data_IF_843822174643
#
_entry.id   IF_843822174643
#
_cell.length_a   1.000
_cell.length_b   1.000
_cell.length_c   1.000
_cell.angle_alpha   90.00
_cell.angle_beta   90.00
_cell.angle_gamma   90.00
#
_symmetry.space_group_name_H-M   'P 1'
#
loop_
_entity.id
_entity.type
_entity.pdbx_description
1 polymer ?
#
# COMPACT_ATOMS: atom_id res chain seq x y z
N UNK A 1 28.52 8.64 -16.84
CA UNK A 1 28.78 7.16 -17.50
C UNK A 1 27.79 6.13 -16.47
N UNK A 2 28.03 6.05 -15.24
CA UNK A 2 27.60 4.43 -14.62
C UNK A 2 26.03 5.23 -14.44
N UNK A 3 25.24 6.20 -14.19
CA UNK A 3 23.91 6.77 -14.65
C UNK A 3 23.29 6.02 -15.68
N UNK A 4 23.67 6.29 -16.61
CA UNK A 4 23.46 5.88 -17.83
C UNK A 4 22.92 3.99 -18.16
N UNK A 5 24.15 3.79 -17.64
CA UNK A 5 24.25 2.01 -17.43
C UNK A 5 22.83 1.90 -16.33
N UNK A 6 22.93 2.32 -15.61
CA UNK A 6 21.85 1.72 -14.76
C UNK A 6 20.49 1.96 -15.35
N UNK A 7 20.14 2.72 -16.05
CA UNK A 7 19.00 3.09 -16.83
C UNK A 7 18.68 2.07 -18.13
N UNK A 8 19.92 1.36 -18.85
CA UNK A 8 20.04 0.77 -19.95
C UNK A 8 19.58 -0.62 -18.99
N UNK A 9 20.38 -0.91 -17.57
CA UNK A 9 19.82 -1.87 -17.06
C UNK A 9 18.43 -2.44 -16.62
N UNK A 10 17.98 -0.91 -16.50
CA UNK A 10 16.67 -1.03 -15.68
C UNK A 10 15.23 -1.07 -17.32
N UNK A 11 15.84 -1.00 -18.46
CA UNK A 11 15.08 -1.53 -19.71
C UNK A 11 15.13 -3.07 -19.58
N UNK A 12 16.40 -3.78 -19.16
CA UNK A 12 16.78 -5.43 -19.09
C UNK A 12 16.04 -6.01 -18.28
N UNK A 13 16.22 -5.36 -16.50
CA UNK A 13 15.66 -5.55 -15.59
C UNK A 13 14.10 -5.42 -15.75
N UNK A 14 12.88 -4.69 -16.12
CA UNK A 14 11.78 -4.67 -16.24
C UNK A 14 11.35 -5.94 -17.54
N UNK A 15 12.13 -6.02 -18.79
CA UNK A 15 11.38 -7.35 -19.61
C UNK A 15 12.07 -8.20 -18.64
N UNK A 16 12.89 -8.68 -17.97
CA UNK A 16 13.26 -10.01 -17.42
C UNK A 16 12.15 -10.23 -16.68
N UNK A 17 11.75 -9.28 -15.83
CA UNK A 17 10.82 -9.34 -14.90
C UNK A 17 9.82 -9.83 -14.91
N UNK A 18 9.39 -8.89 -16.40
CA UNK A 18 8.35 -9.70 -17.31
C UNK A 18 7.70 -11.03 -17.61
N UNK A 19 9.19 -11.45 -18.22
CA UNK A 19 9.60 -12.85 -19.16
C UNK A 19 9.08 -13.94 -17.63
N UNK A 20 9.97 -14.04 -16.26
CA UNK A 20 9.98 -14.47 -14.94
C UNK A 20 8.42 -14.41 -14.52
N UNK A 21 7.90 -13.62 -14.63
CA UNK A 21 6.56 -13.16 -13.44
C UNK A 21 5.19 -13.08 -14.31
N UNK A 22 4.53 -13.43 -14.59
CA UNK A 22 2.87 -13.63 -14.90
C UNK A 22 2.61 -11.99 -14.34
N UNK A 23 2.44 -12.25 -12.93
CA UNK A 23 1.96 -11.31 -12.19
C UNK A 23 2.59 -9.78 -13.02
N UNK A 24 4.09 -9.74 -12.93
CA UNK A 24 4.58 -8.26 -13.62
C UNK A 24 4.37 -8.12 -15.07
N UNK A 25 3.81 -8.76 -16.01
CA UNK A 25 3.41 -9.08 -17.17
C UNK A 25 2.09 -8.23 -17.43
N UNK A 26 1.09 -8.75 -16.22
CA UNK A 26 -0.09 -8.50 -15.99
C UNK A 26 0.07 -6.92 -15.69
N UNK A 27 0.80 -6.70 -14.64
CA UNK A 27 0.38 -4.93 -13.87
C UNK A 27 1.62 -4.22 -15.15
N UNK A 28 2.07 -5.03 -16.14
CA UNK A 28 2.47 -4.16 -17.51
C UNK A 28 1.83 -3.97 -18.53
N UNK A 29 0.47 -4.73 -18.33
CA UNK A 29 -0.77 -4.34 -19.31
C UNK A 29 -1.58 -2.82 -18.78
N UNK A 30 -1.55 -2.52 -17.54
CA UNK A 30 -2.49 -1.82 -16.92
C UNK A 30 -2.58 -0.40 -17.79
N UNK A 31 -1.65 -0.16 -17.79
CA UNK A 31 -0.94 1.65 -18.71
C UNK A 31 -0.20 1.64 -19.52
N UNK A 32 -0.74 1.98 -20.65
CA UNK A 32 -0.02 2.76 -22.09
C UNK A 32 0.87 4.35 -21.67
N UNK A 33 2.10 4.55 -21.82
CA UNK A 33 2.28 5.62 -21.75
C UNK A 33 3.83 5.73 -21.79
N UNK A 34 5.04 7.04 -21.70
CA UNK A 34 6.19 7.12 -22.15
C UNK A 34 6.65 7.86 -20.36
N UNK A 35 7.43 7.06 -19.78
CA UNK A 35 8.26 7.56 -18.81
C UNK A 35 9.66 7.58 -19.19
N UNK A 36 10.46 8.76 -18.20
CA UNK A 36 11.72 8.98 -18.24
C UNK A 36 12.30 9.45 -17.44
N UNK A 37 13.30 8.58 -17.40
CA UNK A 37 14.59 9.58 -16.12
C UNK A 37 15.61 9.99 -16.57
N UNK A 38 15.75 11.36 -16.01
CA UNK A 38 17.14 12.28 -16.69
C UNK A 38 17.75 13.21 -15.52
N UNK A 39 18.81 13.49 -15.57
CA UNK A 39 19.33 14.86 -14.73
C UNK A 39 18.90 16.39 -15.27
N UNK A 40 18.79 16.79 -14.37
CA UNK A 40 18.12 18.47 -14.25
C UNK A 40 18.58 18.96 -15.66
N UNK A 41 20.10 19.00 -15.78
CA UNK A 41 20.75 19.47 -16.90
C UNK A 41 20.35 19.01 -18.65
N UNK A 42 19.70 17.89 -18.33
CA UNK A 42 19.07 17.27 -19.68
C UNK A 42 20.33 16.28 -20.44
N UNK A 43 21.46 16.72 -19.83
CA UNK A 43 22.63 15.97 -20.62
C UNK A 43 22.52 13.91 -20.23
N UNK A 44 22.32 13.74 -19.21
CA UNK A 44 21.93 12.21 -19.38
C UNK A 44 20.43 11.76 -19.13
N UNK A 45 19.61 11.05 -19.91
CA UNK A 45 18.62 10.17 -19.97
C UNK A 45 18.25 9.45 -20.63
N UNK A 46 17.46 8.57 -20.19
CA UNK A 46 16.38 7.11 -21.04
C UNK A 46 15.24 6.90 -20.78
N UNK A 47 14.39 7.19 -21.96
CA UNK A 47 12.83 7.14 -21.74
C UNK A 47 12.77 5.29 -21.65
N UNK A 48 11.66 5.34 -21.42
CA UNK A 48 10.92 4.03 -21.54
C UNK A 48 9.02 3.94 -21.78
N UNK A 49 8.87 3.53 -22.99
CA UNK A 49 7.25 3.49 -23.21
C UNK A 49 6.72 1.99 -23.09
N UNK A 50 5.62 2.66 -22.49
CA UNK A 50 5.08 1.03 -21.96
C UNK A 50 3.49 1.13 -22.72
N UNK A 51 3.47 -0.26 -23.40
CA UNK A 51 2.44 -0.27 -24.15
C UNK A 51 2.43 -2.13 -24.29
N UNK A 52 0.93 -2.69 -24.04
CA UNK A 52 0.28 -3.44 -23.89
C UNK A 52 1.65 -4.56 -23.03
N UNK A 53 1.62 -4.38 -22.59
CA UNK A 53 2.57 -4.82 -21.63
C UNK A 53 4.14 -5.27 -21.90
N UNK A 54 4.64 -4.83 -23.01
CA UNK A 54 5.57 -4.20 -24.00
C UNK A 54 6.51 -3.25 -23.46
N UNK A 55 7.85 -3.58 -22.76
CA UNK A 55 8.94 -1.90 -22.44
C UNK A 55 9.73 -1.68 -23.99
N UNK A 56 9.94 -0.63 -24.53
CA UNK A 56 10.64 0.00 -25.06
C UNK A 56 11.39 0.73 -24.44
N UNK A 57 12.75 0.84 -24.96
CA UNK A 57 13.83 2.06 -24.11
C UNK A 57 14.72 2.32 -25.30
N UNK A 58 14.88 3.73 -25.22
CA UNK A 58 15.91 4.37 -25.78
C UNK A 58 16.73 6.00 -25.31
N UNK A 59 18.17 5.74 -25.32
CA UNK A 59 18.73 6.93 -24.45
C UNK A 59 18.56 8.29 -24.97
N UNK A 60 18.43 9.12 -24.55
CA UNK A 60 18.32 10.73 -24.62
C UNK A 60 16.92 10.73 -23.86
N UNK A 61 16.22 12.26 -24.44
CA UNK A 61 15.18 12.77 -23.77
C UNK A 61 14.29 12.51 -24.63
N UNK A 62 13.09 12.00 -24.04
CA UNK A 62 11.80 12.17 -24.85
C UNK A 62 11.08 13.33 -24.79
N UNK A 63 10.25 14.66 -25.72
CA UNK A 63 9.96 15.38 -25.59
C UNK A 63 8.65 15.48 -24.70
N UNK A 64 7.53 13.92 -24.88
CA UNK A 64 6.62 14.10 -24.68
C UNK A 64 6.16 12.79 -23.99
N UNK A 65 7.39 12.75 -22.99
CA UNK A 65 7.08 12.10 -21.51
C UNK A 65 6.14 12.02 -20.70
N UNK A 66 5.05 11.30 -20.58
CA UNK A 66 3.92 11.71 -19.49
C UNK A 66 4.54 11.82 -17.93
N UNK A 67 5.10 11.15 -17.67
CA UNK A 67 6.02 10.63 -16.19
C UNK A 67 7.70 10.85 -16.58
N UNK A 68 8.30 12.09 -15.39
CA UNK A 68 9.86 12.80 -15.38
C UNK A 68 9.88 12.56 -14.89
N UNK A 69 10.98 11.64 -14.15
CA UNK A 69 11.81 11.57 -12.95
C UNK A 69 13.39 12.27 -13.14
N UNK A 70 13.04 13.21 -12.59
CA UNK A 70 14.14 14.45 -12.71
C UNK A 70 15.33 14.10 -11.45
N UNK A 71 16.13 13.88 -11.64
CA UNK A 71 17.18 14.26 -10.50
C UNK A 71 18.49 15.17 -11.07
N UNK A 72 19.00 15.91 -9.45
CA UNK A 72 19.82 17.10 -9.75
C UNK A 72 21.34 16.70 -10.72
N UNK A 73 21.79 15.71 -10.60
CA UNK A 73 22.84 14.96 -11.23
C UNK A 73 22.65 13.56 -11.40
N UNK A 74 23.76 13.06 -12.35
CA UNK A 74 23.90 12.03 -12.75
C UNK A 74 24.95 10.83 -11.40
N UNK A 75 25.36 11.70 -10.18
CA UNK A 75 26.15 11.03 -9.14
C UNK A 75 24.80 10.87 -8.12
N UNK A 76 24.75 11.74 -8.00
CA UNK A 76 23.37 11.62 -6.67
C UNK A 76 22.48 10.67 -7.28
N UNK A 77 22.14 10.76 -8.81
CA UNK A 77 21.05 9.66 -9.62
C UNK A 77 21.48 7.79 -9.24
N UNK A 78 22.63 7.79 -9.07
CA UNK A 78 23.76 6.78 -9.53
C UNK A 78 23.84 6.18 -7.82
N UNK A 79 24.09 7.04 -6.86
CA UNK A 79 24.36 6.58 -5.17
C UNK A 79 22.33 6.50 -5.25
N UNK A 80 21.99 6.58 -5.36
CA UNK A 80 20.19 6.56 -4.95
C UNK A 80 19.47 5.70 -5.70
N UNK A 81 19.87 4.83 -6.75
CA UNK A 81 19.27 3.60 -7.74
C UNK A 81 20.49 2.92 -7.38
N UNK A 82 21.82 2.88 -7.26
CA UNK A 82 22.56 1.43 -6.87
C UNK A 82 22.22 0.62 -5.50
N UNK A 83 21.81 -0.71 -5.54
CA UNK A 83 21.82 -1.45 -4.46
C UNK A 83 23.04 -1.67 -3.39
N UNK A 84 22.78 -2.04 -2.11
CA UNK A 84 21.52 -1.79 -1.50
C UNK A 84 20.80 -0.66 -1.69
N UNK A 85 19.67 -0.33 -1.84
CA UNK A 85 19.04 0.96 -1.77
C UNK A 85 18.75 1.10 -0.46
N UNK A 86 19.11 2.28 0.15
CA UNK A 86 18.83 2.93 1.11
C UNK A 86 17.64 4.10 0.84
N UNK A 87 16.71 3.88 1.88
CA UNK A 87 14.94 4.34 1.91
C UNK A 87 15.26 5.48 2.50
N UNK A 88 16.24 6.01 3.67
CA UNK A 88 16.36 7.11 4.32
C UNK A 88 17.30 8.45 3.70
N UNK A 89 18.13 7.69 2.50
CA UNK A 89 18.44 8.73 1.30
C UNK A 89 17.48 8.78 0.39
N UNK A 90 16.93 8.33 0.23
CA UNK A 90 15.73 8.39 -1.31
C UNK A 90 14.83 9.22 -0.68
N UNK A 91 14.55 9.33 1.14
CA UNK A 91 13.47 10.69 1.37
C UNK A 91 14.24 11.75 1.55
N UNK A 92 15.34 12.06 2.42
CA UNK A 92 16.37 12.85 2.09
C UNK A 92 16.74 13.57 0.55
N UNK A 93 16.84 12.84 -0.30
CA UNK A 93 16.69 13.33 -1.67
C UNK A 93 15.53 14.27 -2.00
N UNK A 94 14.17 13.41 -1.70
CA UNK A 94 12.54 14.10 -1.80
C UNK A 94 13.02 15.78 -0.84
N UNK A 95 12.75 15.87 0.15
CA UNK A 95 13.37 16.56 1.16
C UNK A 95 14.13 17.77 0.12
N UNK A 96 15.03 17.23 0.13
CA UNK A 96 16.28 18.06 -0.35
C UNK A 96 16.20 18.82 -2.17
N UNK A 97 14.67 18.38 -2.81
CA UNK A 97 14.65 18.28 -3.80
C UNK A 97 16.05 17.83 -5.12
N UNK A 98 16.39 16.95 -4.47
CA UNK A 98 17.45 16.11 -5.32
C UNK A 98 16.55 15.39 -6.51
N UNK A 99 15.67 15.08 -6.14
CA UNK A 99 14.62 14.39 -7.17
C UNK A 99 13.40 14.98 -7.50
N UNK A 100 12.76 14.91 -8.27
CA UNK A 100 11.59 15.53 -9.06
C UNK A 100 10.67 14.37 -9.82
N UNK A 101 9.81 14.35 -9.68
CA UNK A 101 8.44 13.70 -10.40
C UNK A 101 7.63 14.10 -10.47
N UNK A 102 7.59 14.25 -12.03
CA UNK A 102 6.46 14.82 -12.76
C UNK A 102 6.05 14.43 -13.65
N UNK A 103 4.30 14.39 -13.54
CA UNK A 103 3.15 13.76 -14.52
C UNK A 103 2.04 13.47 -13.77
N UNK A 104 0.88 13.01 -14.33
CA UNK A 104 -0.11 12.72 -14.12
C UNK A 104 -0.63 11.67 -12.28
N UNK A 105 -0.79 11.95 -11.14
CA UNK A 105 -0.34 11.26 -9.89
C UNK A 105 -0.72 10.02 -10.55
N UNK A 106 -1.65 9.38 -10.83
CA UNK A 106 -1.99 7.57 -11.46
C UNK A 106 -0.19 7.01 -11.89
N UNK A 107 -0.71 7.94 -13.28
CA UNK A 107 0.94 7.15 -14.13
C UNK A 107 2.05 7.18 -13.14
N UNK A 108 2.40 8.36 -12.39
CA UNK A 108 3.69 8.41 -11.12
C UNK A 108 3.75 7.87 -9.98
N UNK A 109 2.62 7.37 -9.79
CA UNK A 109 2.79 6.35 -8.46
C UNK A 109 2.47 5.02 -9.40
N UNK A 110 1.80 4.38 -10.30
CA UNK A 110 2.00 3.49 -11.05
C UNK A 110 3.59 2.87 -11.73
N UNK A 111 3.88 4.00 -11.88
CA UNK A 111 5.52 3.72 -12.52
C UNK A 111 6.52 3.80 -11.72
N UNK A 112 6.64 4.64 -10.37
CA UNK A 112 7.37 4.46 -9.30
C UNK A 112 7.04 2.98 -8.47
N UNK A 113 5.49 2.37 -8.31
CA UNK A 113 5.30 1.17 -7.66
C UNK A 113 5.89 -0.02 -8.82
N UNK A 114 5.40 0.07 -10.06
CA UNK A 114 5.99 -1.03 -11.11
C UNK A 114 7.61 -1.35 -10.88
N UNK A 115 8.50 -0.30 -10.96
CA UNK A 115 10.02 -0.42 -10.54
C UNK A 115 9.95 -0.80 -9.52
N UNK A 116 9.28 -0.70 -8.27
CA UNK A 116 10.02 -1.55 -6.81
C UNK A 116 9.31 -2.49 -6.81
N UNK A 117 8.35 -3.45 -8.09
CA UNK A 117 7.76 -4.28 -7.92
C UNK A 117 9.14 -5.11 -8.23
N UNK A 118 9.73 -5.08 -9.49
CA UNK A 118 11.29 -5.56 -9.71
C UNK A 118 11.95 -6.57 -8.77
N UNK A 119 11.82 -5.68 -7.77
CA UNK A 119 12.68 -6.06 -6.44
C UNK A 119 11.62 -7.16 -5.31
N UNK A 120 10.34 -7.28 -5.74
CA UNK A 120 9.43 -8.34 -5.08
C UNK A 120 8.45 -8.92 -5.54
N UNK A 121 8.37 -8.73 -6.89
CA UNK A 121 7.62 -9.77 -6.87
C UNK A 121 7.81 -10.89 -7.32
N UNK A 122 9.07 -11.39 -7.37
CA UNK A 122 9.41 -13.29 -7.19
C UNK A 122 9.50 -13.81 -5.27
N UNK A 123 9.14 -12.17 -4.15
CA UNK A 123 9.33 -12.91 -2.62
C UNK A 123 7.91 -13.64 -2.56
N UNK A 124 8.51 -15.06 -1.91
CA UNK A 124 7.78 -15.53 -1.27
C UNK A 124 7.52 -15.28 0.20
N UNK A 125 6.28 -14.74 0.94
CA UNK A 125 6.71 -14.43 2.08
C UNK A 125 5.76 -15.50 3.15
N UNK A 126 6.32 -15.35 4.18
CA UNK A 126 5.88 -17.28 5.00
C UNK A 126 7.63 -17.89 4.83
N UNK A 127 6.54 -19.36 6.22
CA UNK A 127 7.45 -20.42 6.71
C UNK A 127 6.91 -21.43 5.83
N UNK A 128 7.28 -22.05 4.55
CA UNK A 128 6.56 -23.34 3.85
C UNK A 128 6.55 -24.27 5.90
N UNK A 129 5.55 -24.89 5.97
CA UNK A 129 5.49 -25.96 6.61
C UNK A 129 4.43 -27.24 5.60
N UNK A 130 4.43 -28.21 6.20
CA UNK A 130 4.76 -29.56 6.07
C UNK A 130 3.05 -29.36 5.53
N UNK A 131 2.81 -30.37 3.91
CA UNK A 131 1.25 -30.73 3.61
C UNK A 131 1.21 -29.47 2.52
N UNK A 132 1.80 -28.51 2.41
CA UNK A 132 2.02 -27.17 1.42
C UNK A 132 0.82 -26.42 2.19
N UNK A 133 1.12 -25.85 3.49
CA UNK A 133 1.02 -24.51 4.33
C UNK A 133 2.06 -23.81 4.55
N UNK A 134 1.26 -23.15 4.66
CA UNK A 134 2.16 -21.58 4.41
C UNK A 134 2.28 -21.07 6.22
N UNK A 135 2.89 -20.43 6.72
CA UNK A 135 2.76 -20.11 8.19
C UNK A 135 3.40 -18.30 7.97
N UNK A 136 2.25 -17.73 7.99
CA UNK A 136 2.88 -16.19 8.36
C UNK A 136 2.70 -15.66 9.63
N UNK A 137 3.26 -14.01 10.05
CA UNK A 137 2.92 -13.71 11.31
C UNK A 137 1.99 -12.41 11.05
N UNK A 138 1.01 -12.70 11.71
CA UNK A 138 0.46 -10.89 11.95
C UNK A 138 0.06 -10.83 13.62
N UNK A 139 -0.29 -9.42 13.65
CA UNK A 139 -0.65 -9.16 14.76
C UNK A 139 -2.21 -8.56 15.19
N UNK A 140 -3.33 -8.59 16.37
CA UNK A 140 -4.18 -8.28 16.65
C UNK A 140 -4.17 -7.58 18.12
N UNK A 141 -5.49 -7.08 18.19
CA UNK A 141 -5.57 -6.43 19.41
C UNK A 141 -5.15 -6.87 20.58
N UNK A 142 -5.64 -8.39 20.92
CA UNK A 142 -5.23 -9.68 21.42
C UNK A 142 -3.76 -10.31 21.44
N UNK A 143 -2.86 -9.81 20.78
CA UNK A 143 -1.17 -9.84 20.35
C UNK A 143 -0.92 -10.87 19.49
N UNK A 144 0.38 -10.90 19.24
CA UNK A 144 0.84 -11.57 18.02
C UNK A 144 0.37 -12.95 17.76
N UNK A 145 0.23 -13.44 16.84
CA UNK A 145 -0.28 -14.87 16.52
C UNK A 145 0.59 -14.97 14.76
N UNK A 146 0.63 -16.74 14.87
CA UNK A 146 0.87 -17.37 13.63
C UNK A 146 -0.09 -17.61 12.72
N UNK A 147 -0.39 -17.64 11.23
CA UNK A 147 -1.53 -17.43 10.38
C UNK A 147 -0.88 -19.07 9.91
N UNK A 148 -1.63 -19.63 9.83
CA UNK A 148 -1.50 -21.05 8.43
C UNK A 148 -2.68 -20.88 7.62
N UNK A 149 -1.96 -21.33 6.37
CA UNK A 149 -2.93 -20.66 5.50
C UNK A 149 -2.39 -21.62 4.11
N UNK A 150 -3.62 -22.38 3.92
CA UNK A 150 -3.40 -23.19 2.57
C UNK A 150 -4.67 -22.89 1.36
N UNK A 151 -4.24 -23.19 0.13
CA UNK A 151 -4.71 -22.82 -1.11
C UNK A 151 -5.75 -21.37 -0.50
N UNK A 152 -4.77 -20.30 -0.43
CA UNK A 152 -5.12 -18.89 0.00
C UNK A 152 -6.58 -18.76 0.96
N UNK A 153 -6.45 -19.88 1.71
CA UNK A 153 -7.64 -20.21 2.87
C UNK A 153 -6.80 -20.32 4.85
N UNK A 154 -7.41 -19.45 5.20
CA UNK A 154 -6.79 -19.28 6.84
C UNK A 154 -7.26 -20.78 7.62
N UNK A 155 -6.03 -21.50 7.81
CA UNK A 155 -6.57 -23.19 8.24
C UNK A 155 -7.05 -22.58 9.44
N UNK A 156 -6.17 -22.26 10.56
CA UNK A 156 -6.09 -21.63 11.67
C UNK A 156 -4.76 -20.34 12.44
N UNK A 157 -5.05 -20.18 13.52
CA UNK A 157 -4.33 -18.84 14.28
C UNK A 157 -3.88 -19.51 15.53
N UNK A 158 -2.81 -19.32 16.20
CA UNK A 158 -1.90 -19.73 17.45
C UNK A 158 -1.41 -18.64 17.97
N UNK A 159 -0.61 -18.57 18.96
CA UNK A 159 -0.01 -17.99 20.06
C UNK A 159 1.23 -18.20 18.96
N UNK A 160 2.69 -17.12 18.95
CA UNK A 160 3.96 -17.51 18.66
C UNK A 160 4.65 -18.52 19.79
N UNK A 161 5.04 -19.50 19.16
CA UNK A 161 5.96 -20.44 20.10
C UNK A 161 7.74 -20.19 19.29
N UNK A 162 8.53 -19.39 20.45
CA UNK A 162 9.99 -18.73 20.14
C UNK A 162 10.85 -19.62 19.89
N UNK A 163 11.71 -20.20 19.17
CA UNK A 163 12.82 -21.19 18.79
C UNK A 163 14.26 -20.62 19.12
N UNK A 164 15.19 -21.33 19.07
CA UNK A 164 16.62 -20.91 19.32
C UNK A 164 17.22 -20.59 18.70
N UNK A 165 16.61 -19.65 17.60
CA UNK A 165 16.88 -18.70 16.98
C UNK A 165 16.64 -17.44 17.34
N UNK A 166 15.66 -17.60 18.19
CA UNK A 166 15.35 -16.54 18.79
C UNK A 166 15.72 -15.99 20.50
N UNK A 167 16.07 -14.58 20.37
CA UNK A 167 17.02 -14.53 21.76
C UNK A 167 16.41 -15.41 22.80
N UNK A 168 17.66 -15.20 24.14
CA UNK A 168 17.02 -15.85 25.55
C UNK A 168 16.02 -14.70 26.50
N UNK A 169 15.49 -14.88 27.20
CA UNK A 169 14.49 -14.13 27.89
C UNK A 169 15.33 -13.45 28.67
N UNK A 170 14.37 -12.80 29.27
CA UNK A 170 14.99 -11.74 30.94
C UNK A 170 15.10 -12.90 31.74
N UNK A 171 15.76 -12.96 32.77
CA UNK A 171 15.62 -14.04 34.60
C UNK A 171 15.85 -12.89 35.00
N UNK A 172 15.03 -13.49 36.41
CA UNK A 172 15.10 -12.26 37.63
C UNK A 172 15.32 -13.40 38.87
N UNK A 173 16.34 -12.94 39.62
CA UNK A 173 16.61 -14.25 40.74
C UNK A 173 16.07 -13.37 41.73
N UNK A 174 15.31 -14.36 42.35
CA UNK A 174 14.87 -13.82 43.63
C UNK A 174 14.57 -15.03 44.46
N UNK A 175 14.93 -14.71 46.10
CA UNK A 175 14.63 -15.81 46.87
C UNK A 175 15.10 -17.16 46.73
N UNK A 176 16.32 -17.05 46.38
CA UNK A 176 16.88 -17.90 46.27
C UNK A 176 16.58 -19.15 44.78
N UNK A 177 15.27 -18.51 44.15
CA UNK A 177 14.39 -19.29 43.31
C UNK A 177 15.26 -18.37 41.97
N UNK A 178 15.28 -18.94 40.70
CA UNK A 178 15.26 -18.13 39.08
C UNK A 178 14.05 -18.31 37.97
N UNK A 179 13.71 -16.96 38.17
CA UNK A 179 12.07 -17.15 37.61
C UNK A 179 12.70 -16.45 35.86
N UNK A 180 12.37 -17.16 34.85
CA UNK A 180 12.32 -17.50 33.55
C UNK A 180 10.71 -16.94 33.04
N UNK A 181 10.19 -16.04 32.00
CA UNK A 181 9.18 -16.47 30.70
C UNK A 181 9.28 -17.51 29.97
N UNK A 182 8.18 -17.54 30.01
CA UNK A 182 7.95 -19.19 29.18
C UNK A 182 8.27 -18.38 27.72
N UNK A 183 8.91 -19.11 26.57
CA UNK A 183 9.27 -19.00 25.51
C UNK A 183 7.96 -19.07 24.54
N UNK A 184 7.18 -18.12 24.56
CA UNK A 184 5.84 -18.17 23.99
C UNK A 184 5.12 -16.96 24.16
N UNK A 185 4.54 -15.99 23.05
CA UNK A 185 3.56 -15.40 23.14
C UNK A 185 2.16 -15.62 23.87
N UNK A 186 1.32 -14.79 24.46
CA UNK A 186 -0.29 -15.43 24.25
C UNK A 186 -1.09 -14.90 24.13
N UNK A 187 -2.57 -15.46 23.77
CA UNK A 187 -3.63 -14.35 23.29
C UNK A 187 -4.68 -14.15 24.23
N UNK A 188 -5.13 -13.44 23.93
CA UNK A 188 -6.66 -12.88 24.08
C UNK A 188 -7.52 -13.79 23.75
N UNK A 189 -8.84 -14.33 23.83
CA UNK A 189 -9.78 -15.15 23.37
C UNK A 189 -10.35 -14.45 21.94
N UNK A 190 -10.54 -13.31 22.01
CA UNK A 190 -11.02 -12.45 20.71
C UNK A 190 -9.89 -12.82 19.41
N UNK A 191 -8.85 -12.72 20.01
CA UNK A 191 -7.67 -12.97 19.02
C UNK A 191 -8.00 -14.46 18.20
N UNK A 192 -7.80 -15.25 19.02
CA UNK A 192 -8.00 -16.75 18.96
C UNK A 192 -9.29 -17.27 18.01
N UNK A 193 -10.55 -16.44 17.85
CA UNK A 193 -11.21 -16.33 17.18
C UNK A 193 -11.11 -15.48 15.83
N UNK A 194 -10.20 -14.91 15.83
CA UNK A 194 -10.62 -13.51 14.60
C UNK A 194 -10.90 -14.47 13.39
N UNK A 195 -10.91 -15.59 12.73
CA UNK A 195 -10.81 -16.21 11.79
C UNK A 195 -12.01 -15.83 11.58
N UNK A 196 -13.27 -16.54 13.02
CA UNK A 196 -14.68 -16.36 12.14
C UNK A 196 -14.89 -14.46 11.59
N UNK A 197 -14.54 -13.81 12.18
CA UNK A 197 -14.48 -12.14 12.49
C UNK A 197 -14.04 -12.02 10.48
N UNK A 198 -13.40 -12.82 10.15
CA UNK A 198 -12.67 -12.51 8.60
C UNK A 198 -13.84 -13.35 7.82
N UNK A 199 -14.11 -14.50 7.90
CA UNK A 199 -15.07 -14.87 7.27
C UNK A 199 -16.46 -14.97 7.64
N UNK A 200 -16.81 -13.98 8.65
CA UNK A 200 -18.67 -14.07 8.80
C UNK A 200 -19.02 -14.08 7.64
N UNK A 201 -20.16 -14.35 7.61
CA UNK A 201 -20.91 -14.04 6.84
C UNK A 201 -21.74 -12.32 6.39
N UNK A 202 -22.17 -12.08 7.77
CA UNK A 202 -21.85 -10.43 7.71
C UNK A 202 -20.83 -9.35 7.39
N UNK A 203 -19.86 -9.99 6.55
CA UNK A 203 -19.00 -9.45 5.97
C UNK A 203 -19.12 -8.42 5.36
N UNK A 204 -19.39 -7.26 4.97
CA UNK A 204 -18.92 -6.22 4.21
C UNK A 204 -18.27 -6.71 2.81
N UNK A 205 -18.42 -7.11 1.76
CA UNK A 205 -17.58 -7.37 0.88
C UNK A 205 -17.32 -6.55 -0.87
N UNK A 206 -18.84 -5.67 -0.73
CA UNK A 206 -18.63 -4.83 -1.70
C UNK A 206 -18.97 -3.46 -1.35
N UNK A 207 -18.82 -2.17 -1.92
CA UNK A 207 -19.61 -1.05 -1.73
C UNK A 207 -20.76 -1.28 -1.89
N UNK A 208 -21.74 -0.29 -1.24
CA UNK A 208 -23.30 -0.29 -0.88
C UNK A 208 -23.41 0.91 -0.90
N UNK A 209 -24.86 1.40 -1.51
CA UNK A 209 -25.25 2.26 -1.75
C UNK A 209 -27.03 2.20 -1.21
N UNK A 210 -27.87 3.16 -0.53
CA UNK A 210 -28.97 3.02 -0.19
C UNK A 210 -30.11 3.17 -1.52
N UNK A 211 -30.84 1.97 -1.51
CA UNK A 211 -31.42 2.36 -2.75
C UNK A 211 -32.44 3.61 -2.88
N UNK A 212 -32.43 4.42 -2.07
CA UNK A 212 -33.79 5.53 -2.65
C UNK A 212 -32.38 6.85 -2.06
N UNK A 213 -31.47 6.93 -2.17
CA UNK A 213 -30.67 8.09 -2.34
C UNK A 213 -30.00 8.02 -3.90
N UNK A 214 -30.62 9.04 -4.21
CA UNK A 214 -29.53 10.14 -5.45
C UNK A 214 -28.84 11.36 -4.94
N UNK A 215 -27.38 11.14 -5.35
CA UNK A 215 -27.14 12.31 -4.70
C UNK A 215 -27.03 13.36 -5.73
N UNK A 216 -27.41 13.23 -7.23
CA UNK A 216 -27.74 14.20 -7.78
C UNK A 216 -28.81 15.16 -8.19
N UNK A 217 -29.94 14.68 -7.10
CA UNK A 217 -30.88 15.78 -6.83
C UNK A 217 -30.80 16.73 -5.13
N UNK A 218 -31.50 17.57 -5.69
CA UNK A 218 -31.70 18.70 -4.53
C UNK A 218 -31.62 17.90 -3.30
N UNK A 219 -30.56 18.48 -2.21
CA UNK A 219 -30.69 18.27 -0.63
C UNK A 219 -32.31 17.56 -0.12
N UNK A 220 -33.05 18.10 -0.12
CA UNK A 220 -34.42 17.73 0.33
C UNK A 220 -34.96 16.81 -0.01
N UNK A 221 -34.21 16.12 -1.05
CA UNK A 221 -35.30 14.74 -1.92
C UNK A 221 -33.94 13.72 -2.24
N UNK A 222 -33.52 13.53 -1.12
CA UNK A 222 -32.81 12.55 -0.57
C UNK A 222 -32.75 11.50 -0.02
N UNK A 223 -33.68 11.74 0.08
CA UNK A 223 -34.65 10.74 1.56
C UNK A 223 -33.96 10.59 2.68
N UNK A 224 -33.61 11.17 3.45
CA UNK A 224 -32.48 11.27 4.61
C UNK A 224 -33.72 10.32 5.80
N UNK A 225 -34.58 10.60 6.03
CA UNK A 225 -35.90 10.28 6.57
C UNK A 225 -36.06 8.87 7.01
N UNK A 226 -35.44 8.07 5.58
CA UNK A 226 -35.05 6.42 5.22
C UNK A 226 -34.25 5.91 6.14
N UNK A 227 -33.28 6.71 6.67
CA UNK A 227 -31.84 5.83 6.68
C UNK A 227 -31.87 5.01 8.13
N UNK A 228 -31.41 3.93 7.77
CA UNK A 228 -32.01 2.58 8.66
C UNK A 228 -33.11 2.12 8.77
N UNK A 229 -33.99 2.52 7.32
CA UNK A 229 -35.19 1.44 6.90
C UNK A 229 -34.84 1.29 5.56
N UNK A 230 -34.92 1.98 4.89
CA UNK A 230 -34.02 1.11 2.92
C UNK A 230 -33.20 0.18 3.41
N UNK A 231 -33.11 -0.57 1.92
CA UNK A 231 -32.22 -1.45 1.94
C UNK A 231 -31.45 -0.84 0.99
N UNK A 232 -30.21 -2.03 0.98
CA UNK A 232 -28.75 -1.69 -0.23
C UNK A 232 -28.68 -2.24 -1.36
N UNK A 233 -28.32 -1.77 -2.08
CA UNK A 233 -28.00 -2.05 -3.45
C UNK A 233 -26.60 -2.05 -2.99
N UNK A 234 -25.93 -2.72 -4.14
CA UNK A 234 -24.47 -3.14 -4.60
C UNK A 234 -23.94 -1.70 -5.36
N UNK A 235 -22.68 -1.29 -5.47
CA UNK A 235 -22.48 -0.07 -6.17
C UNK A 235 -20.68 -0.90 -6.47
N UNK A 236 -20.54 -0.13 -7.87
CA UNK A 236 -19.09 -0.31 -8.02
C UNK A 236 -18.23 0.50 -7.16
N UNK A 237 -16.59 0.27 -6.79
CA UNK A 237 -15.80 1.11 -6.03
C UNK A 237 -15.63 2.87 -7.02
N UNK A 238 -15.54 2.53 -8.00
CA UNK A 238 -15.40 3.84 -8.93
C UNK A 238 -16.56 5.21 -8.72
N UNK A 239 -17.81 4.49 -8.93
CA UNK A 239 -19.18 4.98 -8.34
C UNK A 239 -18.56 5.53 -6.82
N UNK A 240 -18.94 4.34 -6.05
CA UNK A 240 -18.76 5.06 -4.57
C UNK A 240 -18.06 5.89 -4.04
N UNK A 241 -16.83 6.33 -4.78
CA UNK A 241 -15.95 6.93 -4.75
C UNK A 241 -16.15 8.44 -5.42
N UNK A 242 -16.87 8.53 -6.43
CA UNK A 242 -16.80 9.60 -7.19
C UNK A 242 -18.37 10.61 -6.30
N UNK A 243 -19.20 9.51 -5.87
CA UNK A 243 -20.19 10.09 -5.05
C UNK A 243 -19.76 10.92 -4.03
N UNK A 244 -18.85 10.02 -3.01
CA UNK A 244 -17.77 10.73 -1.58
C UNK A 244 -17.39 11.47 -2.17
N UNK A 245 -16.03 11.65 -2.87
CA UNK A 245 -15.69 12.84 -3.67
C UNK A 245 -16.10 13.84 -4.03
N UNK A 246 -17.50 14.10 -4.92
CA UNK A 246 -18.01 14.69 -5.50
C UNK A 246 -18.95 15.59 -3.92
N UNK A 247 -19.13 15.05 -2.88
CA UNK A 247 -19.93 15.39 -1.99
C UNK A 247 -18.12 16.44 -1.04
N UNK A 248 -17.55 15.73 -1.12
CA UNK A 248 -16.82 16.50 -0.05
C UNK A 248 -16.14 17.52 -0.72
N UNK A 249 -15.64 17.79 -1.95
CA UNK A 249 -15.47 19.00 -2.89
C UNK A 249 -16.67 19.99 -2.76
N UNK A 250 -18.02 19.56 -3.09
CA UNK A 250 -19.33 20.75 -3.31
C UNK A 250 -19.26 20.69 -1.42
N UNK A 251 -19.02 20.70 -0.72
CA UNK A 251 -19.05 20.87 1.02
C UNK A 251 -17.78 21.50 1.22
N UNK A 252 -16.74 21.32 0.34
CA UNK A 252 -15.46 22.05 0.98
C UNK A 252 -15.83 23.80 -0.02
N UNK A 253 -16.70 23.83 -1.26
CA UNK A 253 -16.70 24.70 -1.64
C UNK A 253 -18.05 25.77 -1.28
N UNK A 254 -19.28 24.49 -0.64
CA UNK A 254 -20.59 25.35 -0.14
C UNK A 254 -20.26 26.61 1.03
N UNK A 255 -19.33 25.41 1.49
CA UNK A 255 -19.66 25.83 3.67
C UNK A 255 -18.45 25.60 4.10
N UNK A 256 -17.19 25.55 3.17
CA UNK A 256 -15.69 25.35 3.77
C UNK A 256 -15.33 23.79 4.25
N UNK A 257 -14.38 23.42 4.62
CA UNK A 257 -13.72 22.46 4.93
C UNK A 257 -14.47 22.12 6.46
N UNK A 258 -14.92 22.99 7.09
CA UNK A 258 -15.44 22.75 8.80
C UNK A 258 -16.50 22.32 8.65
N UNK A 259 -17.33 22.35 7.27
CA UNK A 259 -18.60 21.23 7.48
C UNK A 259 -18.76 20.09 7.44
N UNK A 260 -17.65 19.35 7.16
CA UNK A 260 -17.33 18.11 6.81
C UNK A 260 -16.80 17.11 8.38
N UNK A 261 -17.61 16.68 9.35
CA UNK A 261 -17.23 15.76 10.50
C UNK A 261 -16.18 14.29 10.19
N UNK A 262 -15.25 14.11 11.11
CA UNK A 262 -15.01 13.05 11.13
C UNK A 262 -14.67 12.22 11.98
N UNK A 263 -15.10 10.71 12.59
CA UNK A 263 -14.90 10.67 14.18
C UNK A 263 -14.63 8.71 13.59
N UNK A 264 -13.73 8.57 14.56
CA UNK A 264 -13.41 7.18 15.09
C UNK A 264 -13.80 6.15 15.94
N UNK A 265 -14.02 4.93 16.64
CA UNK A 265 -14.09 4.83 17.50
C UNK A 265 -12.22 4.54 18.18
N UNK A 266 -12.32 4.64 19.92
CA UNK A 266 -11.00 4.56 20.40
C UNK A 266 -10.05 3.48 20.04
N UNK A 267 -10.66 2.24 19.73
CA UNK A 267 -9.81 1.13 19.11
C UNK A 267 -10.22 0.95 17.41
N UNK A 268 -9.10 0.34 16.91
CA UNK A 268 -8.66 0.11 15.26
C UNK A 268 -8.26 -1.46 15.28
N UNK A 269 -8.58 -2.10 14.33
CA UNK A 269 -7.89 -3.00 14.27
C UNK A 269 -5.88 -3.23 14.13
N UNK A 270 -5.52 -3.67 14.79
CA UNK A 270 -3.80 -3.77 15.02
C UNK A 270 -3.02 -3.33 13.47
N UNK A 271 -1.79 -2.68 13.59
CA UNK A 271 -1.20 -2.04 12.43
C UNK A 271 -0.58 -0.98 12.25
N UNK A 272 0.28 -0.12 12.69
CA UNK A 272 0.52 0.95 12.68
C UNK A 272 0.54 2.02 11.59
N UNK A 273 0.73 1.70 10.25
CA UNK A 273 0.54 2.30 9.52
C UNK A 273 -1.08 2.31 9.21
N UNK A 274 -1.92 1.57 8.99
CA UNK A 274 -3.24 1.18 8.65
C UNK A 274 -4.44 1.95 10.00
N UNK A 275 -3.42 1.95 11.09
CA UNK A 275 -3.99 2.74 12.36
C UNK A 275 -4.83 4.14 12.01
N UNK A 276 -5.84 4.57 13.10
CA UNK A 276 -6.30 5.65 12.49
C UNK A 276 -5.43 6.98 12.88
N UNK A 277 -4.65 6.87 13.96
CA UNK A 277 -3.81 7.68 13.86
C UNK A 277 -2.73 8.05 13.20
N UNK A 278 -2.58 7.07 12.19
CA UNK A 278 -1.68 7.12 10.78
C UNK A 278 -2.57 7.58 9.46
N UNK A 279 -2.88 6.68 9.29
CA UNK A 279 -4.34 6.50 7.70
C UNK A 279 -4.82 7.80 7.65
N UNK A 280 -5.64 7.62 8.66
CA UNK A 280 -7.32 8.28 8.83
C UNK A 280 -6.55 9.60 8.69
N UNK A 281 -5.94 10.08 9.92
CA UNK A 281 -4.94 11.51 10.58
C UNK A 281 -4.93 11.77 9.05
N UNK A 282 -3.81 10.96 8.39
CA UNK A 282 -3.17 11.32 7.13
C UNK A 282 -4.40 11.82 5.99
N UNK A 283 -5.08 11.29 5.83
CA UNK A 283 -5.96 11.63 4.49
C UNK A 283 -7.06 12.56 5.05
N UNK A 284 -7.51 12.72 6.52
CA UNK A 284 -8.65 13.74 6.66
C UNK A 284 -8.05 14.94 7.10
N UNK A 285 -6.90 15.03 7.37
CA UNK A 285 -5.93 16.45 7.12
C UNK A 285 -5.59 17.15 5.68
N UNK A 286 -5.85 16.14 5.00
CA UNK A 286 -5.51 16.72 3.74
C UNK A 286 -6.59 17.18 3.33
N UNK A 287 -8.42 16.38 3.47
CA UNK A 287 -9.50 16.75 2.96
C UNK A 287 -9.89 18.30 3.56
N UNK A 288 -9.62 18.41 5.00
CA UNK A 288 -10.29 19.27 6.04
C UNK A 288 -11.07 18.74 6.36
N UNK A 289 -11.61 19.21 8.24
CA UNK A 289 -12.82 18.60 8.74
C UNK A 289 -12.46 19.51 9.65
N UNK A 290 -13.88 18.83 10.92
CA UNK A 290 -14.26 19.60 12.17
C UNK A 290 -13.95 18.59 12.85
N UNK A 291 -13.84 18.46 14.10
CA UNK A 291 -13.22 17.25 15.38
C UNK A 291 -14.49 17.11 16.00
#
# INVERSE_FOLDING_TARGET
MKFSLILFGLSWMLRLTAWRHSAFLARLKEKNFTAQLRTRNGKVGRWYQFKDGKVISKSGIHPDAEVVLTFKDAVIAAKLLMPPIRQLEQINALRDFYIDLAGPDELTNWFTQTILMTQTVGWKYGAQMPNGVMRYTNMTNGGPLFVYVKDGKILRMTPIEFDDSDPEGWTIEARGKTFKPPRKTTLAPHALNWKSMIYSPDRLLYPLKRVDFDPTVPVSERNYQNRGVSGYERISWDEALDIVAGEIKRMKREHGPGAIANSHGSHHTWGNIGYYLSANNRFINAVGMTR
#
